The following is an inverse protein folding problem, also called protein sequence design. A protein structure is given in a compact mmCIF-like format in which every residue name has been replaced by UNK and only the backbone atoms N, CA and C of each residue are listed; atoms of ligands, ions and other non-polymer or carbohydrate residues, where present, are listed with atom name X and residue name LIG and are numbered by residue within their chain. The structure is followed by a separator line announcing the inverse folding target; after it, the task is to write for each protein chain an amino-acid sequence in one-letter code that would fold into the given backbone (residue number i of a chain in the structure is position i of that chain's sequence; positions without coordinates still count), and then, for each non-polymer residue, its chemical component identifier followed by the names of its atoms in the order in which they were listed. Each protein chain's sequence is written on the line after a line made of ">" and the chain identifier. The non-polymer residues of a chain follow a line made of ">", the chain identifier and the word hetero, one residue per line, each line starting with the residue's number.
data_IF_567463898244
#
_entry.id   IF_567463898244
#
_cell.length_a   1.000
_cell.length_b   1.000
_cell.length_c   1.000
_cell.angle_alpha   90.00
_cell.angle_beta   90.00
_cell.angle_gamma   90.00
#
_symmetry.space_group_name_H-M   'P 1'
#
loop_
_entity.id
_entity.type
_entity.pdbx_description
1 polymer ?
#
# COMPACT_ATOMS: atom_id res chain seq x y z
N UNK A 1 48.87 -12.33 48.13
CA UNK A 1 48.37 -13.55 47.63
C UNK A 1 46.88 -13.62 47.44
N UNK A 2 45.58 -13.38 46.80
CA UNK A 2 46.04 -12.87 45.08
C UNK A 2 44.06 -12.80 45.35
N UNK A 3 44.36 -11.61 44.29
CA UNK A 3 43.34 -11.10 43.54
C UNK A 3 41.78 -11.81 43.17
N UNK A 4 40.71 -10.93 43.58
CA UNK A 4 39.83 -10.34 43.02
C UNK A 4 39.68 -11.75 41.87
N UNK A 5 38.13 -11.82 41.73
CA UNK A 5 37.49 -12.59 41.06
C UNK A 5 36.00 -12.27 41.40
N UNK A 6 35.42 -11.23 41.82
CA UNK A 6 33.81 -10.74 41.61
C UNK A 6 33.77 -10.74 39.99
N UNK A 7 33.30 -11.82 39.51
CA UNK A 7 33.16 -11.86 38.86
C UNK A 7 31.67 -11.50 38.26
N UNK A 8 31.12 -9.94 37.87
CA UNK A 8 30.35 -9.19 37.88
C UNK A 8 29.82 -9.78 35.68
N UNK A 9 29.76 -10.91 35.66
CA UNK A 9 28.61 -11.60 34.18
C UNK A 9 27.51 -10.31 34.05
N UNK A 10 27.58 -8.95 33.61
CA UNK A 10 26.68 -8.23 33.06
C UNK A 10 26.28 -8.96 31.64
N UNK A 11 24.51 -9.95 32.49
CA UNK A 11 24.34 -10.41 31.04
C UNK A 11 23.97 -9.08 30.22
N UNK A 12 24.84 -9.37 29.18
CA UNK A 12 23.95 -8.58 27.75
C UNK A 12 22.72 -9.13 27.08
N UNK A 13 21.56 -8.45 27.46
CA UNK A 13 20.22 -8.92 27.13
C UNK A 13 19.82 -8.47 25.97
N UNK A 14 20.64 -8.45 24.68
CA UNK A 14 20.16 -8.22 23.64
C UNK A 14 18.60 -8.55 23.42
N UNK A 15 18.19 -7.89 24.16
CA UNK A 15 16.76 -8.03 23.45
C UNK A 15 16.70 -7.40 21.76
N UNK A 16 16.54 -7.94 20.73
CA UNK A 16 16.01 -7.39 19.61
C UNK A 16 14.85 -7.10 19.53
N UNK A 17 14.27 -6.01 19.67
CA UNK A 17 13.67 -4.98 19.31
C UNK A 17 13.41 -4.96 18.23
N UNK A 18 12.47 -6.01 17.59
CA UNK A 18 11.73 -6.20 16.22
C UNK A 18 10.57 -5.43 16.18
N UNK A 19 11.25 -4.10 15.86
CA UNK A 19 10.17 -3.04 15.37
C UNK A 19 9.68 -3.72 13.92
N UNK A 20 8.34 -3.98 14.77
CA UNK A 20 6.82 -4.20 13.76
C UNK A 20 6.79 -2.88 12.85
N UNK A 21 7.50 -2.88 11.22
CA UNK A 21 6.44 -1.59 10.80
C UNK A 21 5.37 -1.83 10.33
N UNK A 22 4.44 -1.26 11.04
CA UNK A 22 3.11 -0.84 10.45
C UNK A 22 3.02 -0.23 9.36
N UNK A 23 3.69 -0.89 8.05
CA UNK A 23 2.89 -0.28 6.95
C UNK A 23 1.81 0.64 6.51
N UNK A 24 0.88 -0.14 7.08
CA UNK A 24 -0.48 0.37 7.20
C UNK A 24 -1.00 2.00 7.18
N UNK A 25 -0.37 1.96 8.37
CA UNK A 25 -0.67 3.67 9.14
C UNK A 25 0.39 4.12 8.37
N UNK A 26 1.66 3.78 8.25
CA UNK A 26 2.56 4.72 7.82
C UNK A 26 1.94 5.12 6.58
N UNK A 27 1.22 4.34 5.57
CA UNK A 27 0.66 4.79 3.76
C UNK A 27 -0.49 5.65 4.17
N UNK A 28 -0.94 5.59 5.49
CA UNK A 28 -2.48 6.14 5.74
C UNK A 28 -2.17 7.56 6.26
N UNK A 29 -0.47 8.00 7.13
CA UNK A 29 -0.16 9.26 7.68
C UNK A 29 0.26 9.52 6.65
N UNK A 30 0.97 8.86 5.60
CA UNK A 30 1.53 9.66 4.56
C UNK A 30 0.68 10.56 3.17
N UNK A 31 -0.68 9.41 3.13
CA UNK A 31 -1.55 10.25 2.30
C UNK A 31 -2.40 11.33 2.64
N UNK A 32 -2.46 11.62 4.23
CA UNK A 32 -2.85 12.98 5.02
C UNK A 32 -2.14 14.00 4.97
N UNK A 33 -0.73 13.31 5.23
CA UNK A 33 0.28 14.79 5.03
C UNK A 33 -0.04 15.43 3.65
N UNK A 34 0.22 14.40 2.75
CA UNK A 34 -0.54 14.56 1.14
C UNK A 34 -1.00 15.67 0.94
N UNK A 35 -2.31 15.39 1.57
CA UNK A 35 -3.86 16.25 1.77
C UNK A 35 -3.67 17.14 1.87
N UNK A 36 -2.71 17.43 3.22
CA UNK A 36 -2.56 18.94 3.53
C UNK A 36 -1.62 19.57 3.36
N UNK A 37 -0.47 19.30 2.43
CA UNK A 37 0.38 19.77 1.09
C UNK A 37 1.30 19.89 2.63
N UNK A 38 1.50 19.23 3.72
CA UNK A 38 2.78 19.13 4.50
C UNK A 38 3.58 18.31 3.63
N UNK A 39 4.89 19.14 3.99
CA UNK A 39 6.24 18.36 2.77
C UNK A 39 6.80 17.51 4.03
N UNK A 40 5.55 16.93 4.59
CA UNK A 40 6.19 15.76 5.44
C UNK A 40 7.30 14.50 5.36
N UNK A 41 8.04 14.05 6.62
CA UNK A 41 8.85 13.07 6.23
C UNK A 41 8.52 11.77 5.36
N UNK A 42 7.12 11.48 5.23
CA UNK A 42 7.01 10.77 4.45
C UNK A 42 5.99 10.26 3.16
N UNK A 43 5.81 11.39 2.53
CA UNK A 43 4.71 12.42 0.86
C UNK A 43 4.99 10.87 -0.03
N UNK A 44 6.02 10.64 -0.11
CA UNK A 44 6.57 9.73 -1.48
C UNK A 44 5.37 8.32 -0.89
N UNK A 45 5.41 7.71 0.47
CA UNK A 45 4.76 6.64 0.63
C UNK A 45 3.38 6.26 0.03
N UNK A 46 2.57 7.22 -0.10
CA UNK A 46 1.05 7.24 -0.21
C UNK A 46 1.09 7.27 -2.03
N UNK A 47 2.07 7.85 -2.71
CA UNK A 47 2.47 8.04 -4.11
C UNK A 47 2.53 6.70 -4.56
N UNK A 48 3.33 5.97 -4.16
CA UNK A 48 4.28 4.80 -4.38
C UNK A 48 3.12 3.81 -4.18
N UNK A 49 2.57 3.50 -3.22
CA UNK A 49 0.94 2.62 -2.77
C UNK A 49 0.18 3.03 -4.16
N UNK A 50 -0.11 3.88 -4.20
CA UNK A 50 -0.97 4.21 -5.46
C UNK A 50 -0.63 3.80 -6.71
N UNK A 51 0.36 3.84 -6.72
CA UNK A 51 1.24 3.47 -8.00
C UNK A 51 0.90 2.25 -8.39
N UNK A 52 1.65 1.61 -7.38
CA UNK A 52 1.88 0.12 -7.45
C UNK A 52 0.16 -0.64 -7.29
N UNK A 53 -0.58 -0.01 -6.67
CA UNK A 53 -1.91 -0.22 -6.85
C UNK A 53 -2.77 -0.10 -8.52
N UNK A 54 -2.70 0.59 -8.80
CA UNK A 54 -2.94 0.80 -10.54
C UNK A 54 -2.34 -0.59 -11.41
N UNK A 55 -0.47 -0.19 -11.22
CA UNK A 55 -0.37 -1.20 -11.75
C UNK A 55 -0.83 -2.73 -11.97
N UNK A 56 -0.78 -2.82 -10.25
CA UNK A 56 -1.46 -4.55 -10.13
C UNK A 56 -2.97 -4.43 -10.56
N UNK A 57 -3.54 -3.51 -10.31
CA UNK A 57 -4.99 -3.33 -11.18
C UNK A 57 -5.50 -3.87 -12.85
N UNK A 58 -4.34 -3.05 -13.37
CA UNK A 58 -4.18 -3.04 -15.17
C UNK A 58 -3.82 -4.57 -15.14
N UNK A 59 -2.63 -4.67 -14.72
CA UNK A 59 -2.06 -6.31 -14.96
C UNK A 59 -3.60 -7.18 -14.44
N UNK A 60 -4.14 -7.10 -13.84
CA UNK A 60 -5.50 -8.28 -12.98
C UNK A 60 -6.26 -7.87 -14.13
N UNK A 61 -6.72 -6.92 -15.04
CA UNK A 61 -7.69 -6.77 -16.33
C UNK A 61 -7.27 -7.24 -17.06
N UNK A 62 -5.90 -6.91 -17.70
CA UNK A 62 -5.25 -8.03 -18.56
C UNK A 62 -4.58 -9.03 -18.66
N UNK A 63 -4.78 -9.86 -17.74
CA UNK A 63 -4.13 -11.41 -17.09
C UNK A 63 -5.28 -12.15 -16.86
N UNK A 64 -6.48 -11.87 -16.43
CA UNK A 64 -7.79 -12.85 -16.06
C UNK A 64 -7.92 -13.22 -17.58
N UNK A 65 -7.74 -12.52 -18.10
CA UNK A 65 -7.70 -13.18 -20.02
C UNK A 65 -6.74 -14.45 -20.18
N UNK A 66 -5.88 -14.74 -19.53
CA UNK A 66 -4.38 -15.63 -19.12
C UNK A 66 -4.10 -16.53 -18.72
N UNK A 67 -5.44 -17.81 -18.82
CA UNK A 67 -4.82 -18.84 -17.77
C UNK A 67 -3.32 -19.63 -17.47
N UNK A 68 -2.18 -19.35 -18.04
CA UNK A 68 -0.97 -19.89 -18.08
C UNK A 68 0.05 -19.28 -17.13
N UNK A 69 -0.44 -18.73 -16.21
CA UNK A 69 0.50 -18.32 -14.78
C UNK A 69 0.81 -18.89 -14.15
N UNK A 70 2.00 -18.93 -13.58
CA UNK A 70 2.47 -19.31 -12.45
C UNK A 70 1.91 -19.12 -11.26
N UNK A 71 2.40 -20.54 -10.66
CA UNK A 71 1.64 -20.05 -8.51
C UNK A 71 2.22 -19.21 -8.05
N UNK A 72 3.29 -18.16 -8.06
CA UNK A 72 3.94 -17.59 -7.85
C UNK A 72 3.74 -16.40 -8.01
N UNK A 73 3.26 -16.31 -9.87
CA UNK A 73 2.79 -14.93 -9.99
C UNK A 73 1.14 -15.29 -9.21
N UNK A 74 0.44 -15.74 -9.36
CA UNK A 74 -0.90 -15.61 -9.07
C UNK A 74 -1.06 -15.30 -7.73
N UNK A 75 0.05 -15.78 -6.43
CA UNK A 75 0.39 -15.69 -5.09
C UNK A 75 0.39 -13.92 -4.59
N UNK A 76 1.72 -13.51 -5.70
CA UNK A 76 2.04 -12.17 -5.55
C UNK A 76 0.75 -11.09 -6.05
N UNK A 77 0.00 -11.66 -7.26
CA UNK A 77 -1.59 -10.90 -7.16
C UNK A 77 -2.31 -10.87 -6.07
N UNK A 78 -2.74 -12.09 -5.55
CA UNK A 78 -3.48 -12.49 -4.73
C UNK A 78 -3.30 -11.58 -3.61
N UNK A 79 -1.64 -11.02 -3.16
CA UNK A 79 -1.25 -10.52 -2.02
C UNK A 79 -1.57 -9.20 -2.01
N UNK A 80 -1.63 -8.42 -3.53
CA UNK A 80 -1.06 -7.29 -3.57
C UNK A 80 -2.48 -6.65 -5.22
N UNK A 81 -3.05 -7.30 -5.43
CA UNK A 81 -4.73 -7.10 -6.19
C UNK A 81 -5.67 -7.72 -5.39
N UNK A 82 -6.60 -7.40 -5.97
CA UNK A 82 -8.20 -7.43 -5.51
C UNK A 82 -8.32 -8.57 -5.42
N UNK A 83 -7.35 -10.00 -5.49
CA UNK A 83 -8.23 -11.35 -5.19
C UNK A 83 -7.90 -11.88 -3.75
N UNK A 84 -8.54 -11.63 -2.88
CA UNK A 84 -8.43 -12.62 -1.51
C UNK A 84 -9.85 -12.79 -1.43
N UNK A 85 -10.67 -13.31 0.06
CA UNK A 85 -11.83 -13.35 0.45
C UNK A 85 -12.86 -12.37 0.28
N UNK A 86 -12.50 -11.21 -0.10
CA UNK A 86 -13.01 -9.41 -0.37
C UNK A 86 -12.88 -9.33 -2.16
N UNK A 87 -13.10 -10.00 -2.62
CA UNK A 87 -13.70 -9.32 -3.81
C UNK A 87 -15.55 -8.99 -3.69
N UNK A 88 -15.25 -7.58 -3.69
CA UNK A 88 -16.27 -6.85 -3.47
C UNK A 88 -16.86 -6.71 -4.09
N UNK A 89 -18.09 -6.79 -4.99
CA UNK A 89 -18.87 -6.56 -6.34
C UNK A 89 -18.21 -4.90 -6.60
N UNK A 90 -17.88 -4.37 -5.60
CA UNK A 90 -17.50 -2.82 -5.68
C UNK A 90 -16.03 -2.70 -6.73
N UNK A 91 -15.26 -3.60 -6.59
CA UNK A 91 -13.81 -3.55 -7.02
C UNK A 91 -14.16 -4.63 -8.81
N UNK A 92 -15.56 -4.56 -9.52
CA UNK A 92 -15.88 -5.21 -10.69
C UNK A 92 -15.78 -3.87 -11.30
N UNK A 93 -16.05 -2.43 -10.73
CA UNK A 93 -15.92 -0.93 -11.57
C UNK A 93 -14.69 -0.86 -12.39
N UNK A 94 -14.90 -0.96 -13.86
CA UNK A 94 -13.02 -0.55 -14.05
C UNK A 94 -13.32 1.12 -14.39
N UNK A 95 -11.81 1.52 -14.21
CA UNK A 95 -11.38 2.88 -14.61
C UNK A 95 -9.91 2.99 -15.92
N UNK A 96 -10.41 4.00 -16.22
CA UNK A 96 -9.77 4.33 -17.36
C UNK A 96 -8.92 5.09 -17.21
N UNK A 97 -7.40 5.22 -17.37
CA UNK A 97 -6.28 5.91 -17.21
C UNK A 97 -5.93 6.67 -18.95
N UNK A 98 -6.23 7.72 -18.70
CA UNK A 98 -5.18 8.46 -20.46
C UNK A 98 -3.70 7.96 -20.63
N UNK A 99 -3.94 7.33 -22.19
CA UNK A 99 -1.91 6.97 -22.32
C UNK A 99 -1.45 8.56 -22.11
N UNK A 100 -1.59 9.67 -22.01
CA UNK A 100 -1.13 10.70 -22.31
C UNK A 100 -0.52 11.34 -20.86
N UNK A 101 -1.24 10.74 -19.84
CA UNK A 101 -1.06 11.07 -18.43
C UNK A 101 -0.28 10.78 -17.91
N UNK A 102 0.87 11.37 -17.17
CA UNK A 102 2.23 10.46 -16.20
C UNK A 102 1.51 10.21 -15.35
N UNK A 103 2.21 8.95 -14.84
CA UNK A 103 1.84 8.18 -13.74
C UNK A 103 1.94 8.74 -12.36
N UNK A 104 2.87 9.49 -11.60
CA UNK A 104 3.10 10.36 -11.16
C UNK A 104 1.86 11.46 -10.80
N UNK A 105 1.90 12.04 -11.67
CA UNK A 105 -0.07 12.71 -11.97
C UNK A 105 -0.84 12.09 -11.52
N UNK A 106 -1.07 11.38 -11.94
CA UNK A 106 -2.46 9.75 -11.37
C UNK A 106 -2.38 9.76 -10.21
N UNK A 107 -0.76 9.49 -9.91
CA UNK A 107 -1.05 9.03 -8.32
C UNK A 107 -1.41 10.40 -7.25
N UNK A 108 -0.70 11.61 -7.59
CA UNK A 108 -0.92 12.39 -6.93
C UNK A 108 -2.38 13.24 -7.22
N UNK A 109 -3.25 12.85 -7.95
CA UNK A 109 -4.69 13.13 -8.11
C UNK A 109 -5.18 12.33 -7.19
N UNK A 110 -5.28 11.16 -7.80
CA UNK A 110 -6.02 10.46 -6.27
C UNK A 110 -5.66 10.14 -4.83
N UNK A 111 -4.62 10.90 -4.53
CA UNK A 111 -3.80 11.12 -3.48
C UNK A 111 -4.82 12.26 -2.78
N UNK A 112 -4.84 13.33 -3.41
CA UNK A 112 -5.25 14.68 -3.01
C UNK A 112 -7.01 14.07 -3.29
N UNK A 113 -7.69 13.59 -3.96
CA UNK A 113 -9.01 13.42 -4.02
C UNK A 113 -9.68 12.04 -3.05
N UNK A 114 -8.93 10.96 -2.51
CA UNK A 114 -9.32 9.82 -1.37
C UNK A 114 -9.84 10.38 -0.26
N UNK A 115 -10.97 10.29 -0.15
CA UNK A 115 -11.67 10.27 1.21
C UNK A 115 -11.29 9.08 2.89
N UNK A 116 -10.13 9.69 3.21
CA UNK A 116 -9.28 8.99 4.52
C UNK A 116 -10.60 8.97 5.52
N UNK A 117 -11.79 9.74 5.70
CA UNK A 117 -12.27 9.81 7.08
C UNK A 117 -13.10 8.39 7.95
N UNK A 118 -13.22 7.00 6.96
CA UNK A 118 -13.88 6.06 7.60
C UNK A 118 -12.55 4.72 7.36
N UNK A 119 -11.91 4.69 7.15
CA UNK A 119 -10.38 3.73 7.32
C UNK A 119 -10.44 2.70 8.34
N UNK A 120 -11.01 3.06 9.41
CA UNK A 120 -11.50 2.26 10.26
C UNK A 120 -13.10 1.31 10.08
N UNK A 121 -13.60 1.59 8.74
CA UNK A 121 -14.63 0.62 8.42
C UNK A 121 -14.49 0.32 6.98
N UNK A 122 -13.39 1.12 6.30
CA UNK A 122 -13.33 0.34 5.11
C UNK A 122 -11.75 0.36 4.77
N UNK A 123 -11.88 -0.31 4.03
CA UNK A 123 -10.53 -1.00 3.28
C UNK A 123 -10.06 -0.34 2.61
N UNK A 124 -8.53 0.24 2.22
CA UNK A 124 -7.66 1.17 2.00
C UNK A 124 -7.94 1.11 0.59
N UNK A 125 -7.50 -0.45 0.45
CA UNK A 125 -7.79 -0.40 -1.33
C UNK A 125 -9.19 -0.21 -1.92
N UNK A 126 -10.11 -0.21 -1.24
CA UNK A 126 -11.37 0.31 -2.12
C UNK A 126 -11.68 1.88 -1.76
N UNK A 127 -11.07 2.55 -0.94
CA UNK A 127 -11.12 3.90 -1.26
C UNK A 127 -9.99 4.00 -2.71
N UNK A 128 -9.08 3.69 -2.44
CA UNK A 128 -8.26 3.68 -3.55
C UNK A 128 -8.62 3.66 -5.34
N UNK A 129 -9.25 2.75 -5.42
CA UNK A 129 -10.34 2.04 -6.00
C UNK A 129 -11.24 2.92 -6.41
N UNK A 130 -12.36 3.25 -5.69
CA UNK A 130 -13.41 4.48 -5.45
C UNK A 130 -12.72 5.86 -6.35
N UNK A 131 -11.85 6.33 -6.14
CA UNK A 131 -11.09 7.61 -6.24
C UNK A 131 -10.48 7.28 -7.47
N UNK A 132 -10.02 6.44 -8.16
CA UNK A 132 -9.53 5.81 -9.51
C UNK A 132 -11.35 5.96 -10.22
N UNK A 133 -11.99 5.40 -9.91
CA UNK A 133 -13.86 5.12 -10.60
C UNK A 133 -13.70 6.50 -10.62
N UNK A 134 -13.86 7.42 -9.86
CA UNK A 134 -14.58 8.55 -9.35
C UNK A 134 -13.93 9.87 -10.39
N UNK A 135 -12.69 9.90 -10.80
CA UNK A 135 -11.57 10.60 -11.59
C UNK A 135 -11.23 10.11 -12.94
N UNK A 136 -11.27 8.56 -13.13
CA UNK A 136 -11.23 8.40 -14.37
C UNK A 136 -11.78 7.33 -14.38
N UNK A 137 -12.98 7.40 -14.82
CA UNK A 137 -13.88 6.77 -15.21
C UNK A 137 -14.09 6.05 -16.38
N UNK A 138 -14.08 5.04 -16.88
CA UNK A 138 -14.51 4.49 -18.34
C UNK A 138 -15.96 4.46 -18.32
#
# INVERSE_FOLDING_TARGET
>A
MNYKNVLVAVGFMLTAFVAKADFKSEIIESCSEYQKNDGGKYVNACKLYIDGFIDASMQYHESASNDDKSEFIKRVYRTRTMSGEIVSSDFERPFCIPKKMQRQEVASSIAKAMDLSNLDITDFRLVVHHSLIKLYPC
#
